data_IF_775615967910
#
_entry.id   IF_775615967910
#
_cell.length_a   1.000
_cell.length_b   1.000
_cell.length_c   1.000
_cell.angle_alpha   90.00
_cell.angle_beta   90.00
_cell.angle_gamma   90.00
#
_symmetry.space_group_name_H-M   'P 1'
#
loop_
_entity.id
_entity.type
_entity.pdbx_description
1 polymer ?
#
# COMPACT_ATOMS: atom_id res chain seq x y z
N UNK A 1 -7.99 -5.54 -22.88
CA UNK A 1 -8.24 -6.22 -22.12
C UNK A 1 -9.12 -5.90 -20.84
N UNK A 2 -10.39 -4.78 -21.59
CA UNK A 2 -11.31 -3.76 -20.44
C UNK A 2 -12.01 -4.82 -20.24
N UNK A 3 -12.38 -5.74 -19.25
CA UNK A 3 -13.46 -6.77 -18.93
C UNK A 3 -14.28 -5.62 -17.82
N UNK A 4 -15.40 -5.14 -18.11
CA UNK A 4 -16.17 -4.63 -17.18
C UNK A 4 -16.29 -5.49 -16.00
N UNK A 5 -15.61 -4.42 -14.77
CA UNK A 5 -16.01 -5.12 -13.79
C UNK A 5 -16.95 -4.21 -12.82
N UNK A 6 -18.18 -4.66 -13.52
CA UNK A 6 -19.31 -3.94 -12.84
C UNK A 6 -19.82 -4.43 -11.32
N UNK A 7 -19.57 -3.35 -10.60
CA UNK A 7 -19.84 -3.81 -9.11
C UNK A 7 -21.29 -4.33 -8.79
N UNK A 8 -20.45 -5.43 -8.46
CA UNK A 8 -21.28 -7.08 -8.07
C UNK A 8 -22.22 -7.03 -6.95
N UNK A 9 -23.51 -6.78 -6.80
CA UNK A 9 -23.91 -6.82 -5.85
C UNK A 9 -24.20 -8.52 -5.59
N UNK A 10 -24.81 -8.23 -3.83
CA UNK A 10 -24.02 -9.90 -3.32
C UNK A 10 -25.61 -10.97 -3.97
N UNK A 11 -26.89 -10.85 -4.20
CA UNK A 11 -27.68 -11.23 -4.69
C UNK A 11 -27.47 -11.42 -6.28
N UNK A 12 -26.72 -10.57 -6.50
CA UNK A 12 -26.16 -10.67 -8.24
C UNK A 12 -25.00 -11.78 -8.37
N UNK A 13 -24.40 -11.87 -7.16
CA UNK A 13 -23.52 -12.79 -6.48
C UNK A 13 -23.73 -14.26 -6.97
N UNK A 14 -24.60 -14.30 -6.21
CA UNK A 14 -25.53 -15.76 -6.03
C UNK A 14 -26.08 -16.49 -7.44
N UNK A 15 -27.00 -15.23 -7.75
CA UNK A 15 -27.53 -16.08 -8.82
C UNK A 15 -26.22 -16.41 -10.11
N UNK A 16 -25.59 -15.68 -10.75
CA UNK A 16 -24.14 -16.17 -11.34
C UNK A 16 -23.70 -17.34 -10.88
N UNK A 17 -23.27 -17.29 -9.53
CA UNK A 17 -22.77 -18.35 -9.20
C UNK A 17 -23.84 -19.49 -9.30
N UNK A 18 -24.77 -19.40 -9.46
CA UNK A 18 -25.84 -20.59 -9.49
C UNK A 18 -25.72 -21.12 -11.12
N UNK A 19 -25.64 -19.72 -11.78
CA UNK A 19 -25.95 -19.73 -13.12
C UNK A 19 -24.88 -20.76 -14.17
N UNK A 20 -23.56 -20.39 -13.29
CA UNK A 20 -21.91 -20.61 -13.65
C UNK A 20 -22.29 -22.62 -13.48
N UNK A 21 -22.32 -22.65 -12.08
CA UNK A 21 -22.70 -24.06 -11.72
C UNK A 21 -23.82 -24.96 -12.17
N UNK A 22 -24.57 -24.26 -12.96
CA UNK A 22 -25.84 -25.05 -14.07
C UNK A 22 -25.08 -25.17 -14.97
N UNK A 23 -24.41 -24.29 -15.44
CA UNK A 23 -23.88 -24.47 -16.81
C UNK A 23 -23.20 -25.48 -16.49
N UNK A 24 -21.74 -25.50 -15.52
CA UNK A 24 -20.41 -26.74 -15.61
C UNK A 24 -21.03 -27.84 -15.42
N UNK A 25 -22.38 -27.77 -15.12
CA UNK A 25 -23.08 -29.38 -14.63
C UNK A 25 -23.71 -30.24 -15.57
N UNK A 26 -24.12 -29.15 -16.63
CA UNK A 26 -25.46 -29.61 -18.03
C UNK A 26 -23.97 -30.45 -18.90
N UNK A 27 -22.58 -30.05 -18.66
CA UNK A 27 -21.70 -30.37 -19.70
C UNK A 27 -21.25 -31.63 -19.37
N UNK A 28 -21.77 -32.27 -18.69
CA UNK A 28 -21.44 -34.07 -18.92
C UNK A 28 -20.03 -35.06 -18.42
N UNK A 29 -19.29 -34.40 -18.61
CA UNK A 29 -18.10 -34.69 -19.23
C UNK A 29 -17.26 -34.07 -17.10
N UNK A 30 -16.64 -34.82 -16.75
CA UNK A 30 -15.55 -34.58 -15.70
C UNK A 30 -16.47 -35.25 -14.43
N UNK A 31 -15.67 -35.02 -12.67
CA UNK A 31 -16.29 -35.25 -11.72
C UNK A 31 -17.21 -34.50 -10.92
N UNK A 32 -18.13 -35.26 -10.38
CA UNK A 32 -19.21 -33.58 -9.74
C UNK A 32 -18.59 -32.78 -8.68
N UNK A 33 -17.79 -33.74 -7.90
CA UNK A 33 -17.26 -32.63 -6.81
C UNK A 33 -15.98 -31.89 -7.45
N UNK A 34 -15.46 -31.67 -8.21
CA UNK A 34 -14.62 -31.18 -9.27
C UNK A 34 -14.83 -30.02 -10.02
N UNK A 35 -16.40 -30.09 -10.22
CA UNK A 35 -17.32 -29.07 -10.96
C UNK A 35 -17.84 -27.69 -9.69
N UNK A 36 -17.84 -28.55 -8.66
CA UNK A 36 -18.64 -27.36 -7.44
C UNK A 36 -17.16 -27.32 -7.16
N UNK A 37 -15.96 -27.64 -7.00
CA UNK A 37 -14.77 -27.08 -6.42
C UNK A 37 -13.83 -26.20 -7.07
N UNK A 38 -14.22 -26.22 -8.70
CA UNK A 38 -13.93 -25.25 -9.85
C UNK A 38 -14.58 -24.42 -9.59
N UNK A 39 -15.72 -24.41 -9.73
CA UNK A 39 -16.48 -23.18 -9.23
C UNK A 39 -16.52 -22.33 -7.92
N UNK A 40 -16.41 -23.19 -6.55
CA UNK A 40 -15.71 -22.47 -5.56
C UNK A 40 -14.87 -21.14 -5.80
N UNK A 41 -14.13 -22.06 -6.43
CA UNK A 41 -12.64 -21.92 -6.73
C UNK A 41 -12.56 -20.73 -7.57
N UNK A 42 -13.03 -21.01 -8.60
CA UNK A 42 -12.98 -19.48 -9.64
C UNK A 42 -14.11 -18.48 -8.91
N UNK A 43 -15.30 -18.70 -8.27
CA UNK A 43 -15.77 -17.33 -7.61
C UNK A 43 -14.81 -16.96 -6.74
N UNK A 44 -14.01 -17.49 -5.87
CA UNK A 44 -13.12 -16.48 -4.98
C UNK A 44 -11.94 -15.65 -5.45
N UNK A 45 -11.43 -16.45 -7.06
CA UNK A 45 -10.68 -15.54 -7.84
C UNK A 45 -11.24 -14.44 -7.95
N UNK A 46 -12.55 -14.76 -8.83
CA UNK A 46 -13.21 -13.49 -9.34
C UNK A 46 -13.81 -12.35 -8.39
N UNK A 47 -13.54 -12.89 -7.10
CA UNK A 47 -14.20 -11.62 -5.90
C UNK A 47 -12.88 -10.94 -5.53
N UNK A 48 -11.62 -11.71 -5.62
CA UNK A 48 -10.11 -11.25 -5.37
C UNK A 48 -10.03 -10.25 -6.83
N UNK A 49 -9.89 -10.72 -7.85
CA UNK A 49 -10.01 -9.66 -8.92
C UNK A 49 -10.72 -8.72 -8.78
N UNK A 50 -12.14 -8.32 -8.12
CA UNK A 50 -12.79 -7.37 -7.91
C UNK A 50 -12.48 -6.46 -7.01
N UNK A 51 -12.02 -7.51 -5.66
CA UNK A 51 -11.41 -6.60 -5.03
C UNK A 51 -9.99 -5.70 -5.09
N UNK A 52 -9.09 -5.99 -5.73
CA UNK A 52 -7.69 -5.57 -6.27
C UNK A 52 -8.55 -4.54 -7.22
N UNK A 53 -9.57 -4.47 -8.35
CA UNK A 53 -9.86 -3.76 -9.06
C UNK A 53 -10.35 -2.46 -8.29
N UNK A 54 -11.17 -2.13 -7.09
CA UNK A 54 -11.32 -1.58 -6.53
C UNK A 54 -10.40 -0.78 -5.40
N UNK A 55 -9.47 -1.60 -5.47
CA UNK A 55 -8.43 -0.77 -4.68
C UNK A 55 -7.33 -0.76 -4.81
N UNK A 56 -6.80 -0.87 -6.23
CA UNK A 56 -5.31 -0.54 -6.58
C UNK A 56 -5.62 0.83 -7.41
N UNK A 57 -6.45 1.48 -8.19
CA UNK A 57 -6.81 2.66 -9.20
C UNK A 57 -6.66 3.55 -7.91
N UNK A 58 -7.73 4.04 -6.89
CA UNK A 58 -7.46 4.80 -6.33
C UNK A 58 -6.21 5.11 -5.45
N UNK A 59 -5.44 4.03 -4.96
CA UNK A 59 -3.73 4.34 -4.55
C UNK A 59 -2.88 4.55 -5.74
N UNK A 60 -3.00 3.96 -7.04
CA UNK A 60 -1.82 4.38 -7.94
C UNK A 60 -2.62 6.05 -8.33
N UNK A 61 -3.69 6.51 -8.07
CA UNK A 61 -3.83 8.27 -8.26
C UNK A 61 -3.21 9.17 -6.69
N UNK A 62 -3.63 8.61 -5.73
CA UNK A 62 -2.47 8.91 -4.88
C UNK A 62 -1.48 9.92 -4.82
N UNK A 63 -0.86 8.24 -5.04
CA UNK A 63 0.86 8.20 -5.40
C UNK A 63 1.46 9.10 -6.03
N UNK A 64 0.48 9.22 -7.32
CA UNK A 64 0.59 10.63 -8.69
C UNK A 64 0.76 11.79 -7.55
N UNK A 65 -0.56 12.37 -7.03
CA UNK A 65 -1.00 13.27 -6.36
C UNK A 65 0.65 13.69 -5.16
N UNK A 66 0.80 12.72 -4.46
CA UNK A 66 1.72 13.10 -3.62
C UNK A 66 2.86 13.40 -3.97
N UNK A 67 3.34 12.97 -5.19
CA UNK A 67 4.68 13.40 -6.04
C UNK A 67 4.40 14.75 -6.60
N UNK A 68 3.38 15.24 -6.54
CA UNK A 68 3.53 16.58 -6.78
C UNK A 68 3.00 17.67 -5.53
N UNK A 69 2.28 17.08 -4.33
CA UNK A 69 2.49 18.02 -3.27
C UNK A 69 1.67 17.19 -2.43
N UNK A 70 2.70 17.52 -1.32
CA UNK A 70 2.71 16.74 -0.13
C UNK A 70 1.20 17.51 0.85
N UNK A 71 0.16 17.38 1.20
CA UNK A 71 -0.18 17.66 2.16
C UNK A 71 -0.57 16.53 3.38
N UNK A 72 -0.93 17.00 4.63
CA UNK A 72 -1.10 16.24 5.97
C UNK A 72 -2.55 15.09 5.55
N UNK A 73 -3.13 15.69 4.78
CA UNK A 73 -4.67 14.51 4.38
C UNK A 73 -4.09 13.51 3.40
N UNK A 74 -3.00 13.64 2.43
CA UNK A 74 -2.38 12.89 1.63
C UNK A 74 -1.85 12.03 1.83
N UNK A 75 -1.01 12.25 3.42
CA UNK A 75 -0.54 11.44 4.18
C UNK A 75 -1.17 10.41 4.83
N UNK A 76 -2.54 10.52 5.57
CA UNK A 76 -3.11 10.10 6.24
C UNK A 76 -4.36 9.01 5.18
N UNK A 77 -4.19 9.72 4.09
CA UNK A 77 -4.66 8.63 3.07
C UNK A 77 -3.69 7.16 2.24
N UNK A 78 -2.67 8.07 2.68
CA UNK A 78 -1.67 6.97 2.35
C UNK A 78 -1.44 6.00 3.12
N UNK A 79 -1.51 6.48 4.65
CA UNK A 79 -1.52 5.19 5.56
C UNK A 79 -2.76 4.18 5.82
N UNK A 80 -4.02 4.92 5.36
CA UNK A 80 -5.09 4.15 4.83
C UNK A 80 -4.65 3.32 3.61
N UNK A 81 -4.85 3.93 2.76
CA UNK A 81 -4.26 3.30 1.67
C UNK A 81 -3.27 1.68 1.88
N UNK A 82 -2.09 2.06 2.42
CA UNK A 82 -0.86 1.01 3.01
C UNK A 82 -1.91 -0.08 4.02
N UNK A 83 -2.66 0.07 5.10
CA UNK A 83 -3.20 -0.92 5.95
C UNK A 83 -4.26 -1.48 5.12
N UNK A 84 -4.92 -0.88 3.75
CA UNK A 84 -5.94 -1.93 3.22
C UNK A 84 -5.45 -2.88 2.02
N UNK A 85 -3.78 -2.20 1.58
CA UNK A 85 -3.26 -3.35 0.88
C UNK A 85 -2.54 -4.41 1.82
N UNK A 86 -2.27 -3.81 2.83
CA UNK A 86 -1.78 -4.64 3.83
C UNK A 86 -2.83 -5.86 3.79
N UNK A 87 -4.25 -5.92 4.42
CA UNK A 87 -4.86 -6.01 4.86
C UNK A 87 -5.50 -7.32 3.86
N UNK A 88 -5.95 -6.79 2.21
CA UNK A 88 -5.85 -7.15 0.99
C UNK A 88 -4.93 -8.59 0.72
N UNK A 89 -3.58 -8.06 0.50
CA UNK A 89 -2.44 -9.53 0.97
C UNK A 89 -2.62 -10.41 1.67
N UNK A 90 -3.05 -9.96 2.87
CA UNK A 90 -2.95 -10.85 4.07
C UNK A 90 -4.20 -12.08 3.49
N UNK A 91 -5.40 -11.55 2.98
CA UNK A 91 -6.66 -12.13 2.55
C UNK A 91 -5.81 -13.52 1.01
N UNK A 92 -5.68 -12.94 0.35
CA UNK A 92 -5.11 -12.96 -1.01
C UNK A 92 -3.76 -14.57 -0.51
N UNK A 93 -2.26 -14.26 0.83
CA UNK A 93 -2.04 -15.51 1.29
C UNK A 93 -2.78 -16.55 1.73
N UNK A 94 -3.76 -16.19 2.30
CA UNK A 94 -4.18 -17.24 3.07
C UNK A 94 -5.16 -18.01 2.63
N UNK A 95 -5.45 -17.67 1.23
CA UNK A 95 -6.15 -18.78 -0.10
C UNK A 95 -4.81 -19.41 -0.48
N UNK A 96 -4.10 -18.65 -1.15
CA UNK A 96 -2.51 -19.32 -1.56
C UNK A 96 -2.57 -20.89 -0.73
N UNK A 97 -1.93 -20.37 0.77
CA UNK A 97 -1.53 -20.74 1.85
C UNK A 97 -3.00 -22.34 1.66
N UNK A 98 -3.74 -21.74 1.87
CA UNK A 98 -4.93 -22.59 1.57
C UNK A 98 -4.50 -23.88 0.47
N UNK A 99 -4.78 -23.27 -0.53
CA UNK A 99 -4.60 -24.20 -1.98
C UNK A 99 -2.95 -24.86 -1.80
N UNK A 100 -1.68 -24.34 -1.73
CA UNK A 100 -0.75 -24.93 -1.42
C UNK A 100 -0.88 -26.16 -0.23
N UNK A 101 -1.34 -26.00 0.45
CA UNK A 101 -1.66 -27.47 1.60
C UNK A 101 -2.75 -28.65 1.31
N UNK A 102 -3.28 -28.31 0.21
CA UNK A 102 -4.05 -29.29 -0.97
C UNK A 102 -2.91 -30.04 -1.57
N UNK A 103 -2.19 -28.65 -2.02
CA UNK A 103 -1.39 -29.03 -3.13
C UNK A 103 0.31 -30.32 -3.30
N UNK A 104 0.52 -30.23 -1.51
CA UNK A 104 1.54 -30.72 -1.11
C UNK A 104 0.87 -31.90 -0.22
N UNK A 105 -0.08 -32.41 -0.57
CA UNK A 105 -0.52 -33.54 0.26
C UNK A 105 -1.17 -34.46 -0.89
N UNK A 106 -0.63 -35.62 -1.64
CA UNK A 106 -1.04 -36.53 -2.61
C UNK A 106 -2.32 -37.08 -2.37
N UNK A 107 -1.95 -37.29 -0.86
CA UNK A 107 -3.24 -38.71 -0.15
C UNK A 107 -4.54 -37.36 0.19
N UNK A 108 -4.66 -36.15 0.32
CA UNK A 108 -5.60 -35.22 0.20
C UNK A 108 -6.00 -35.01 -0.99
N UNK A 109 -5.16 -34.51 -1.97
CA UNK A 109 -5.58 -34.85 -3.66
C UNK A 109 -5.86 -36.09 -3.89
N UNK A 110 -5.84 -37.32 -4.06
CA UNK A 110 -6.21 -38.63 -4.12
C UNK A 110 -7.53 -38.71 -3.70
N UNK A 111 -7.72 -38.15 -2.32
CA UNK A 111 -9.05 -38.47 -1.64
C UNK A 111 -10.02 -37.43 -1.72
N UNK A 112 -10.02 -36.22 -2.77
CA UNK A 112 -10.86 -35.37 -3.49
C UNK A 112 -12.10 -36.01 -4.42
N UNK A 113 -11.06 -37.62 -4.89
CA UNK A 113 -12.01 -38.25 -5.78
C UNK A 113 -13.91 -39.05 -5.04
N UNK A 114 -14.42 -38.40 -4.49
CA UNK A 114 -15.34 -38.78 -3.49
C UNK A 114 -16.08 -39.85 -4.53
N UNK A 115 -16.85 -39.33 -5.40
CA UNK A 115 -17.47 -40.37 -6.03
C UNK A 115 -17.12 -41.51 -6.23
N UNK A 116 -15.24 -41.59 -6.66
CA UNK A 116 -14.80 -43.16 -6.89
C UNK A 116 -14.77 -43.96 -5.64
N UNK A 117 -14.78 -42.94 -4.37
CA UNK A 117 -14.54 -43.31 -3.47
C UNK A 117 -15.84 -43.89 -2.94
N UNK A 118 -16.92 -43.17 -2.91
CA UNK A 118 -18.24 -43.71 -2.60
C UNK A 118 -18.87 -45.06 -3.60
N UNK A 119 -18.18 -45.26 -4.57
CA UNK A 119 -18.45 -46.60 -5.26
C UNK A 119 -17.58 -47.27 -4.41
N UNK A 120 -16.84 -47.32 -3.99
CA UNK A 120 -15.88 -48.66 -3.29
C UNK A 120 -14.38 -48.82 -3.89
N UNK A 121 -13.94 -47.80 -4.41
CA UNK A 121 -12.93 -47.65 -5.59
C UNK A 121 -12.02 -46.61 -4.92
N UNK A 122 -11.51 -46.49 -3.93
CA UNK A 122 -10.30 -45.37 -3.95
C UNK A 122 -9.04 -44.99 -4.91
N UNK A 123 -8.93 -44.40 -5.33
CA UNK A 123 -7.46 -43.85 -6.06
C UNK A 123 -6.46 -44.08 -5.42
N UNK A 124 -5.81 -44.61 -6.19
CA UNK A 124 -4.09 -44.58 -5.78
C UNK A 124 -3.51 -43.52 -5.09
N UNK A 125 -2.83 -43.42 -4.24
CA UNK A 125 -2.15 -41.95 -4.20
C UNK A 125 -1.76 -41.16 -5.12
N UNK A 126 -0.70 -41.76 -6.03
CA UNK A 126 0.24 -41.36 -7.60
C UNK A 126 -1.32 -40.75 -8.20
N UNK A 127 -2.46 -40.98 -8.55
CA UNK A 127 -3.58 -41.22 -9.70
C UNK A 127 -4.97 -39.69 -9.03
N UNK A 128 -4.18 -38.63 -9.13
CA UNK A 128 -4.70 -37.30 -8.49
C UNK A 128 -4.14 -36.07 -10.00
N UNK A 129 -3.70 -36.56 -10.91
CA UNK A 129 -2.96 -35.42 -11.51
C UNK A 129 -4.21 -34.61 -12.17
N UNK A 130 -5.58 -34.68 -12.31
CA UNK A 130 -6.34 -33.77 -12.60
C UNK A 130 -7.02 -32.86 -10.77
N UNK A 131 -6.51 -33.22 -10.37
CA UNK A 131 -7.37 -32.46 -9.11
C UNK A 131 -5.87 -31.64 -8.87
N UNK A 132 -4.57 -32.07 -8.83
CA UNK A 132 -3.48 -31.09 -8.79
C UNK A 132 -3.52 -29.97 -9.84
N UNK A 133 -3.52 -30.74 -11.60
CA UNK A 133 -3.88 -29.79 -12.54
C UNK A 133 -4.77 -28.54 -12.39
N UNK A 134 -6.12 -28.80 -11.88
CA UNK A 134 -6.67 -28.02 -11.52
C UNK A 134 -6.47 -26.54 -10.31
N UNK A 135 -6.09 -27.21 -9.01
CA UNK A 135 -5.44 -26.29 -8.06
C UNK A 135 -4.14 -25.65 -8.40
N UNK A 136 -3.24 -26.10 -8.91
CA UNK A 136 -2.66 -25.27 -9.18
C UNK A 136 -2.70 -24.24 -10.56
N UNK A 137 -3.39 -24.11 -11.42
CA UNK A 137 -4.04 -23.19 -11.98
C UNK A 137 -4.47 -22.39 -11.40
N UNK A 138 -5.43 -22.49 -10.28
CA UNK A 138 -6.26 -21.28 -9.27
C UNK A 138 -4.88 -20.93 -8.43
N UNK A 139 -3.60 -22.28 -8.37
CA UNK A 139 -2.66 -21.02 -7.27
C UNK A 139 -2.26 -20.56 -7.93
N UNK A 140 -1.97 -20.81 -9.95
CA UNK A 140 -1.36 -19.13 -10.33
C UNK A 140 -2.03 -17.90 -10.51
N UNK A 141 -3.20 -17.97 -10.86
CA UNK A 141 -4.19 -17.14 -10.59
C UNK A 141 -4.21 -16.01 -9.10
N UNK A 142 -4.13 -17.17 -8.34
CA UNK A 142 -3.84 -16.35 -6.92
C UNK A 142 -2.45 -16.22 -6.77
N UNK A 143 -1.18 -16.35 -7.43
CA UNK A 143 -0.14 -15.50 -7.44
C UNK A 143 0.10 -14.28 -8.26
N UNK A 144 -0.78 -14.37 -9.35
CA UNK A 144 -0.92 -12.80 -10.06
C UNK A 144 -1.56 -11.68 -9.06
N UNK A 145 -2.31 -12.00 -8.87
CA UNK A 145 -3.57 -11.05 -7.84
C UNK A 145 -1.99 -10.74 -6.59
N UNK A 146 -1.23 -11.89 -5.97
CA UNK A 146 -0.53 -11.50 -4.74
C UNK A 146 0.65 -10.81 -5.29
N UNK A 147 1.51 -11.20 -6.35
CA UNK A 147 2.44 -10.15 -7.07
C UNK A 147 1.84 -8.59 -7.62
N UNK A 148 0.39 -8.65 -7.74
CA UNK A 148 0.18 -6.73 -8.31
C UNK A 148 0.18 -6.36 -6.72
N UNK A 149 -0.64 -6.70 -5.63
CA UNK A 149 -0.48 -6.05 -4.18
C UNK A 149 0.92 -5.74 -3.71
N UNK A 150 1.92 -6.84 -4.22
CA UNK A 150 3.40 -6.55 -3.80
C UNK A 150 3.56 -5.59 -4.53
N UNK A 151 3.94 -5.67 -5.52
CA UNK A 151 3.89 -4.26 -6.06
C UNK A 151 3.28 -2.71 -6.61
N UNK A 152 2.50 -2.63 -5.58
CA UNK A 152 1.45 -1.37 -4.89
C UNK A 152 1.93 -1.44 -3.80
N UNK A 153 2.28 -2.29 -2.69
CA UNK A 153 2.54 -2.03 -1.72
C UNK A 153 3.98 -1.54 -1.35
N UNK A 154 4.91 -2.18 -2.55
CA UNK A 154 6.66 -2.03 -2.57
C UNK A 154 6.58 -0.46 -3.11
N UNK A 155 5.16 0.13 -4.02
CA UNK A 155 5.40 1.30 -4.51
C UNK A 155 5.17 2.46 -3.21
N UNK A 156 3.61 2.29 -2.16
CA UNK A 156 3.47 2.92 -0.92
C UNK A 156 4.98 2.61 0.00
N UNK A 157 5.63 2.16 -0.11
CA UNK A 157 6.67 1.88 0.91
C UNK A 157 8.22 2.80 0.53
N UNK A 158 8.09 2.93 -1.28
CA UNK A 158 9.08 3.98 -1.27
C UNK A 158 8.71 5.30 -1.78
N UNK A 159 7.33 5.32 -1.90
CA UNK A 159 6.96 6.95 -1.73
C UNK A 159 6.68 7.31 -0.24
N UNK A 160 6.36 6.73 0.58
CA UNK A 160 6.95 6.74 2.26
C UNK A 160 8.32 7.14 2.38
N UNK A 161 9.33 6.39 2.14
CA UNK A 161 10.79 6.85 2.25
C UNK A 161 10.73 8.35 1.45
N UNK A 162 10.56 8.91 -0.16
CA UNK A 162 10.56 9.58 -0.15
C UNK A 162 10.01 10.79 0.69
N UNK A 163 8.89 10.77 1.02
CA UNK A 163 7.89 11.94 1.72
C UNK A 163 8.61 11.83 3.01
N UNK A 164 9.32 11.01 3.80
CA UNK A 164 10.14 11.87 4.73
C UNK A 164 11.02 12.39 4.67
N UNK A 165 12.11 12.05 3.67
CA UNK A 165 13.01 12.74 3.02
C UNK A 165 12.87 14.00 2.51
N UNK A 166 11.80 14.51 2.53
CA UNK A 166 11.74 16.00 1.83
C UNK A 166 10.75 16.47 3.01
N UNK A 167 10.11 15.59 4.04
CA UNK A 167 9.90 16.30 5.24
C UNK A 167 10.78 17.21 6.30
N UNK A 168 11.79 16.11 6.18
CA UNK A 168 12.78 16.53 6.73
C UNK A 168 13.86 17.39 6.27
N UNK A 169 14.27 17.36 4.87
CA UNK A 169 14.48 19.05 4.65
C UNK A 169 13.37 20.00 4.46
N UNK A 170 12.38 20.00 4.73
CA UNK A 170 11.62 21.49 4.88
C UNK A 170 11.98 21.72 6.59
N UNK A 171 12.24 20.58 7.40
CA UNK A 171 12.46 21.18 8.99
C UNK A 171 13.65 21.41 8.94
N UNK A 172 14.90 21.06 8.03
CA UNK A 172 16.32 20.90 7.72
C UNK A 172 16.63 22.65 7.35
N UNK A 173 15.77 23.34 6.41
CA UNK A 173 15.64 24.59 5.76
C UNK A 173 15.12 25.65 6.93
N UNK A 174 13.96 24.94 7.52
CA UNK A 174 13.66 26.40 8.76
C UNK A 174 14.44 26.40 9.83
N UNK A 175 15.44 25.48 10.34
CA UNK A 175 16.30 25.67 11.47
C UNK A 175 17.56 26.58 10.67
N UNK A 176 17.54 26.34 9.75
CA UNK A 176 18.53 27.52 8.85
C UNK A 176 18.40 28.77 9.38
N UNK A 177 16.88 29.32 9.06
CA UNK A 177 16.23 30.69 8.74
C UNK A 177 16.32 30.78 10.39
N UNK A 178 15.45 29.94 11.01
CA UNK A 178 16.17 30.21 12.56
C UNK A 178 17.19 30.52 12.91
N UNK A 179 18.49 29.84 12.48
CA UNK A 179 19.77 30.04 12.76
C UNK A 179 20.14 31.63 12.30
N UNK A 180 19.82 32.11 11.27
CA UNK A 180 20.16 33.10 10.32
C UNK A 180 19.29 34.59 11.43
N UNK A 181 18.22 34.13 11.71
CA UNK A 181 17.40 35.53 12.38
C UNK A 181 17.91 35.82 13.75
N UNK A 182 18.08 34.34 14.28
CA UNK A 182 18.92 34.31 15.90
C UNK A 182 20.55 35.24 15.50
N UNK A 183 21.15 35.12 14.26
CA UNK A 183 22.21 35.87 13.98
C UNK A 183 22.45 37.08 14.23
N UNK A 184 21.21 37.43 13.35
CA UNK A 184 20.62 38.81 12.81
C UNK A 184 20.15 39.28 14.08
N UNK A 185 19.29 38.89 15.00
CA UNK A 185 19.14 39.88 16.38
C UNK A 185 20.40 40.16 17.67
N UNK A 186 21.05 38.62 17.14
CA UNK A 186 22.65 39.08 18.24
C UNK A 186 22.98 40.19 17.98
N UNK A 187 23.56 40.01 16.84
CA UNK A 187 24.25 41.48 15.84
C UNK A 187 23.60 42.61 16.14
N UNK A 188 22.38 42.91 15.99
CA UNK A 188 21.31 44.07 16.30
C UNK A 188 21.34 44.48 17.84
N UNK A 189 21.34 43.25 18.48
CA UNK A 189 21.94 43.51 20.57
C UNK A 189 22.72 43.89 20.60
N UNK A 190 24.16 44.00 20.12
CA UNK A 190 25.40 44.72 19.93
C UNK A 190 25.43 45.34 19.79
N UNK A 191 24.62 46.02 18.67
CA UNK A 191 24.89 46.87 17.95
C UNK A 191 23.81 48.36 19.13
N UNK A 192 22.84 48.01 19.80
CA UNK A 192 21.89 48.18 20.29
C UNK A 192 22.47 48.46 21.94
N UNK A 193 23.63 47.47 22.52
CA UNK A 193 24.09 47.76 23.96
C UNK A 193 25.49 48.53 23.91
N UNK A 194 25.90 48.81 22.44
CA UNK A 194 26.48 49.74 22.35
C UNK A 194 26.39 51.28 22.53
N UNK A 195 25.15 50.93 21.58
CA UNK A 195 24.70 52.67 21.55
C UNK A 195 23.83 53.01 22.59
N UNK A 196 23.20 51.68 23.58
CA UNK A 196 22.92 52.10 25.06
C UNK A 196 24.11 52.99 26.00
N UNK A 197 25.30 52.56 25.70
CA UNK A 197 26.23 52.79 26.46
C UNK A 197 26.33 53.98 26.47
N UNK A 198 26.65 54.66 25.25
CA UNK A 198 26.65 56.17 24.73
C UNK A 198 25.83 57.02 25.24
N UNK A 199 24.20 56.20 24.98
CA UNK A 199 23.60 56.90 25.44
C UNK A 199 22.82 57.48 26.95
N UNK A 200 23.45 56.32 27.60
CA UNK A 200 23.35 56.86 29.15
C UNK A 200 24.08 58.57 29.40
N UNK A 201 23.08 58.89 30.64
CA UNK A 201 23.58 60.64 30.73
C UNK A 201 24.98 60.51 31.97
N UNK A 202 26.04 59.60 31.35
CA UNK A 202 27.22 59.61 31.67
C UNK A 202 28.37 60.22 30.97
N UNK A 203 29.06 61.54 31.54
CA UNK A 203 30.00 62.51 30.81
C UNK A 203 31.33 61.33 30.62
N UNK A 204 31.01 60.66 29.19
CA UNK A 204 32.45 60.09 28.71
C UNK A 204 33.61 60.73 28.20
N UNK A 205 33.60 61.91 27.94
CA UNK A 205 34.90 63.02 27.25
C UNK A 205 34.91 62.46 25.98
N UNK A 206 34.49 61.59 25.84
CA UNK A 206 34.63 61.30 23.82
C UNK A 206 33.62 62.11 22.91
N UNK A 207 32.72 62.94 23.67
CA UNK A 207 31.31 63.50 22.65
C UNK A 207 31.93 64.72 22.20
N UNK A 208 33.17 65.38 22.52
CA UNK A 208 33.96 66.37 21.63
C UNK A 208 34.49 66.35 20.83
N UNK A 209 34.81 64.91 20.06
CA UNK A 209 35.53 64.47 18.85
C UNK A 209 34.72 64.37 17.53
N UNK A 210 34.94 64.94 16.77
CA UNK A 210 33.89 65.11 15.46
C UNK A 210 33.34 64.38 14.97
N UNK A 211 34.25 63.08 14.94
CA UNK A 211 33.94 61.98 14.21
C UNK A 211 34.02 60.46 15.06
N UNK A 212 33.47 60.61 16.17
CA UNK A 212 33.42 59.47 17.06
C UNK A 212 31.86 59.10 16.93
N UNK A 213 30.72 60.06 17.02
CA UNK A 213 30.02 59.70 16.79
C UNK A 213 29.45 59.00 15.61
N UNK A 214 29.90 59.25 14.58
CA UNK A 214 29.88 58.41 13.43
C UNK A 214 30.44 56.89 13.08
N UNK A 215 31.69 57.54 13.74
CA UNK A 215 32.86 55.83 13.91
C UNK A 215 31.69 54.69 15.04
N UNK A 216 30.52 55.33 16.12
CA UNK A 216 30.33 54.30 16.76
C UNK A 216 28.87 53.96 16.01
N UNK A 217 28.24 54.90 15.08
CA UNK A 217 26.68 54.90 14.85
C UNK A 217 26.95 54.14 13.48
N UNK A 218 27.87 54.40 12.52
CA UNK A 218 28.65 53.46 11.51
C UNK A 218 29.02 52.79 11.39
N UNK A 219 30.15 52.03 11.93
CA UNK A 219 31.38 50.95 12.19
C UNK A 219 31.90 51.56 10.82
#
# INVERSE_FOLDING_TARGET
>A
MAIFVEVRDEANYSNEFITMMREKIKDGAGFFEFKILEAILYDVIVELEAEQAKLIPPIQRLLNELDERISEESLKDLLEARRAVSTFGQKVDSIRTAIAQILDNDEDLAGLYLTDKAAGRPRAISDHMEAELMFEHYMNLADEIANNVAQVSSNIASTQVILNIILDSQRNRLIIYELKATLATAGISAGAFIASMFGMNLHSGLEETPDVFWTVAGG
#
